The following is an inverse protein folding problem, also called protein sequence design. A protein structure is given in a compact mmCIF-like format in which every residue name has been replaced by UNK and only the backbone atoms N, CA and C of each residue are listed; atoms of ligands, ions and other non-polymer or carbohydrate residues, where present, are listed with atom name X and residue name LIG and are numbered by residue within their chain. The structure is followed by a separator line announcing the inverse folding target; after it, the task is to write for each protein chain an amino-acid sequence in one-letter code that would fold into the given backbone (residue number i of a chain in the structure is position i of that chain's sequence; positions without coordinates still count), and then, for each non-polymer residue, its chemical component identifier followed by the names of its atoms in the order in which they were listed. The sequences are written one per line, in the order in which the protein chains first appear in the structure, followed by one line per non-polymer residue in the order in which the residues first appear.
data_IF_665131494466
#
_entry.id   IF_665131494466
#
_cell.length_a   1.000
_cell.length_b   1.000
_cell.length_c   1.000
_cell.angle_alpha   90.00
_cell.angle_beta   90.00
_cell.angle_gamma   90.00
#
_symmetry.space_group_name_H-M   'P 1'
#
loop_
_entity.id
_entity.type
_entity.pdbx_description
1 polymer ?
#
# COMPACT_ATOMS: atom_id res chain seq x y z
N UNK A 1 0.11 19.73 14.10
CA UNK A 1 1.22 19.77 13.17
C UNK A 1 1.13 21.66 13.66
N UNK A 2 2.70 22.00 14.17
CA UNK A 2 3.21 23.33 13.92
C UNK A 2 3.77 23.87 12.99
N UNK A 3 3.24 25.20 12.08
CA UNK A 3 4.53 25.88 11.13
C UNK A 3 5.42 26.34 11.95
N UNK A 4 6.28 26.15 11.98
CA UNK A 4 8.01 26.21 12.03
C UNK A 4 7.98 27.79 11.17
N UNK A 5 9.26 28.29 11.89
CA UNK A 5 9.70 29.74 11.16
C UNK A 5 10.27 29.69 9.91
N UNK A 6 10.74 28.21 9.24
CA UNK A 6 11.13 27.76 7.63
C UNK A 6 10.11 27.61 7.00
N UNK A 7 9.13 27.96 7.25
CA UNK A 7 7.69 27.68 6.14
C UNK A 7 7.51 26.24 5.85
N UNK A 8 8.24 24.68 6.66
CA UNK A 8 7.90 23.86 6.72
C UNK A 8 7.16 23.18 7.67
N UNK A 9 6.92 22.38 7.83
CA UNK A 9 5.69 21.70 8.92
C UNK A 9 6.46 20.28 9.53
N UNK A 10 6.42 20.97 10.82
CA UNK A 10 7.34 20.20 12.03
C UNK A 10 6.21 18.63 12.09
N UNK A 11 6.66 17.98 12.16
CA UNK A 11 6.68 16.17 12.75
C UNK A 11 7.56 15.69 13.74
N UNK A 12 6.98 15.46 14.77
CA UNK A 12 7.73 14.86 15.66
C UNK A 12 7.18 13.37 16.15
N UNK A 13 8.48 12.54 15.17
CA UNK A 13 8.25 11.34 14.94
C UNK A 13 7.87 10.57 16.06
N UNK A 14 8.21 10.91 17.25
CA UNK A 14 7.48 10.50 18.64
C UNK A 14 5.88 9.99 18.78
N UNK A 15 5.44 11.18 18.74
CA UNK A 15 3.89 11.07 18.73
C UNK A 15 2.97 10.53 17.67
N UNK A 16 4.08 10.42 16.34
CA UNK A 16 3.57 9.67 15.18
C UNK A 16 3.43 7.70 15.63
N UNK A 17 4.62 7.55 15.88
CA UNK A 17 5.17 6.32 16.08
C UNK A 17 4.76 5.53 17.35
N UNK A 18 4.84 6.25 18.32
CA UNK A 18 4.54 5.48 19.66
C UNK A 18 3.12 4.91 19.66
N UNK A 19 2.56 5.60 19.14
CA UNK A 19 1.01 4.87 19.09
C UNK A 19 0.82 3.60 18.09
N UNK A 20 1.70 3.66 16.99
CA UNK A 20 0.96 2.30 16.05
C UNK A 20 2.26 1.57 16.55
N UNK A 21 3.22 1.78 17.15
CA UNK A 21 4.49 0.75 17.86
C UNK A 21 3.29 -0.09 18.97
N UNK A 22 2.64 0.36 19.92
CA UNK A 22 1.79 -0.16 21.09
C UNK A 22 0.53 -0.51 20.11
N UNK A 23 -0.41 -0.08 19.49
CA UNK A 23 -1.02 -0.83 19.04
C UNK A 23 -1.17 -1.99 18.04
N UNK A 24 0.19 -2.08 17.49
CA UNK A 24 0.03 -3.22 16.73
C UNK A 24 1.24 -4.13 17.21
N UNK A 25 1.75 -3.94 17.99
CA UNK A 25 2.76 -4.72 18.90
C UNK A 25 4.16 -4.99 18.26
N UNK A 26 4.41 -3.58 17.45
CA UNK A 26 5.49 -3.79 16.75
C UNK A 26 7.18 -4.12 17.61
N UNK A 27 7.67 -5.04 16.98
CA UNK A 27 8.90 -5.05 17.94
C UNK A 27 10.25 -4.81 16.32
N UNK A 28 11.16 -4.62 16.83
CA UNK A 28 11.83 -4.15 16.19
C UNK A 28 12.24 -2.60 15.57
N UNK A 29 11.22 -1.87 15.73
CA UNK A 29 11.00 -0.88 15.19
C UNK A 29 12.23 0.42 15.70
N UNK A 30 12.60 0.00 16.48
CA UNK A 30 14.12 1.07 16.84
C UNK A 30 15.61 0.30 16.81
N UNK A 31 15.92 -0.81 15.65
CA UNK A 31 17.05 -1.47 15.21
C UNK A 31 17.44 -0.48 14.11
N UNK A 32 18.67 -0.13 14.19
CA UNK A 32 19.13 0.70 12.91
C UNK A 32 19.20 -0.57 11.64
N UNK A 33 18.44 0.06 10.64
CA UNK A 33 18.42 -0.53 8.98
C UNK A 33 19.30 0.33 8.15
N UNK A 34 19.52 -0.20 7.25
CA UNK A 34 19.42 0.81 5.72
C UNK A 34 18.57 0.15 4.97
N UNK A 35 17.61 0.72 4.43
CA UNK A 35 16.28 0.10 3.98
C UNK A 35 16.35 1.48 2.75
N UNK A 36 16.04 0.63 1.22
CA UNK A 36 16.30 1.41 -0.51
C UNK A 36 14.84 1.07 -0.20
N UNK A 37 14.35 1.95 -1.23
CA UNK A 37 13.36 2.38 -1.54
C UNK A 37 12.99 2.51 -2.86
N UNK A 38 12.16 2.05 -3.66
CA UNK A 38 11.57 2.57 -5.15
C UNK A 38 9.76 2.07 -4.90
N UNK A 39 9.28 2.63 -5.74
CA UNK A 39 7.87 2.43 -6.21
C UNK A 39 6.85 2.32 -7.12
N UNK A 40 6.04 1.55 -7.41
CA UNK A 40 5.52 1.16 -8.80
C UNK A 40 4.41 1.27 -8.63
N UNK A 41 3.42 1.70 -10.36
CA UNK A 41 2.23 1.80 -9.98
C UNK A 41 1.78 3.14 -9.62
N UNK A 42 2.94 4.55 -9.20
CA UNK A 42 2.40 5.46 -8.73
C UNK A 42 1.77 6.31 -9.89
N UNK A 43 0.84 6.47 -9.68
CA UNK A 43 -0.46 6.91 -10.43
C UNK A 43 -0.58 8.77 -9.89
N UNK A 44 0.16 9.13 -8.98
CA UNK A 44 0.46 10.68 -8.10
C UNK A 44 -0.95 11.08 -7.89
N UNK A 45 -1.51 11.25 -9.02
CA UNK A 45 -3.10 11.73 -8.35
C UNK A 45 -4.27 10.61 -9.03
N UNK A 46 -5.12 10.54 -7.85
CA UNK A 46 -6.43 10.04 -8.44
C UNK A 46 -7.41 10.73 -8.03
N UNK A 47 -7.77 11.41 -9.36
CA UNK A 47 -9.34 11.81 -9.25
C UNK A 47 -10.69 11.54 -10.06
N UNK A 48 -11.69 11.69 -10.19
CA UNK A 48 -13.40 11.83 -10.79
C UNK A 48 -13.09 12.67 -11.91
N UNK A 49 -13.46 12.38 -13.14
CA UNK A 49 -13.84 13.28 -14.27
C UNK A 49 -14.68 13.35 -14.72
N UNK A 50 -14.92 14.20 -15.69
CA UNK A 50 -16.56 13.63 -16.63
C UNK A 50 -16.80 12.63 -16.82
N UNK A 51 -15.95 12.00 -17.18
CA UNK A 51 -15.74 10.55 -17.85
C UNK A 51 -15.43 9.53 -17.68
N UNK A 52 -15.73 9.63 -15.90
CA UNK A 52 -14.97 8.33 -15.45
C UNK A 52 -13.63 8.80 -14.65
N UNK A 53 -13.01 7.74 -13.82
CA UNK A 53 -11.62 7.94 -13.12
C UNK A 53 -10.74 8.65 -14.31
N UNK A 54 -9.48 9.40 -13.63
CA UNK A 54 -8.55 9.06 -14.67
C UNK A 54 -7.58 8.36 -15.02
N UNK A 55 -7.58 7.31 -14.35
CA UNK A 55 -7.32 6.23 -14.81
C UNK A 55 -8.35 5.07 -13.88
N UNK A 56 -8.62 4.74 -15.48
CA UNK A 56 -9.87 3.50 -15.27
C UNK A 56 -9.91 2.36 -14.17
N UNK A 57 -8.68 1.88 -14.18
CA UNK A 57 -8.42 0.29 -13.37
C UNK A 57 -7.11 0.71 -13.22
N UNK A 58 -7.45 1.51 -11.92
CA UNK A 58 -5.71 1.58 -10.95
C UNK A 58 -5.29 0.60 -10.54
N UNK A 59 -4.27 -0.13 -10.72
CA UNK A 59 -3.29 -1.15 -9.99
C UNK A 59 -2.98 -0.55 -8.75
N UNK A 60 -2.52 -1.59 -8.03
CA UNK A 60 -2.15 -1.23 -6.54
C UNK A 60 -0.79 -0.48 -6.84
N UNK A 61 -0.54 0.43 -5.89
CA UNK A 61 0.42 1.34 -5.59
C UNK A 61 1.31 0.51 -4.21
N UNK A 62 2.85 0.25 -4.92
CA UNK A 62 3.73 -0.32 -4.15
C UNK A 62 4.69 0.82 -4.05
N UNK A 63 4.59 0.62 -2.60
CA UNK A 63 6.02 1.49 -1.84
C UNK A 63 7.15 0.44 -1.60
N UNK A 64 8.39 0.12 -1.46
CA UNK A 64 9.11 -0.86 -0.77
C UNK A 64 10.41 -0.58 -1.50
N UNK A 65 10.78 -2.03 -1.40
CA UNK A 65 12.40 -2.45 -1.56
C UNK A 65 12.92 -3.24 -0.98
N UNK A 66 14.61 -3.02 -0.27
CA UNK A 66 15.22 -3.94 0.15
C UNK A 66 15.78 -3.34 1.39
N UNK A 67 15.82 -4.13 2.29
CA UNK A 67 16.69 -3.62 3.57
C UNK A 67 17.65 -4.24 4.33
N UNK A 68 18.67 -4.34 5.19
CA UNK A 68 19.61 -4.88 5.83
C UNK A 68 19.80 -4.07 6.86
N UNK A 69 20.21 -5.22 7.95
CA UNK A 69 20.69 -4.14 9.47
C UNK A 69 22.08 -3.84 9.36
N UNK A 70 22.01 -2.70 10.11
CA UNK A 70 23.06 -1.53 10.52
C UNK A 70 23.04 -1.21 8.89
N UNK A 71 24.47 -0.05 8.79
CA UNK A 71 24.66 0.42 8.07
C UNK A 71 26.24 -0.18 7.19
N UNK A 72 26.93 -1.12 7.48
CA UNK A 72 27.86 -1.89 6.79
C UNK A 72 27.90 -2.78 5.56
N UNK A 73 26.59 -3.14 5.00
CA UNK A 73 26.81 -4.07 4.31
C UNK A 73 26.18 -3.17 2.77
N UNK A 74 27.61 -3.52 2.01
CA UNK A 74 27.69 -3.30 0.52
C UNK A 74 27.00 -4.51 -0.20
N UNK A 75 25.82 -3.70 -1.59
CA UNK A 75 25.54 -4.33 -2.21
C UNK A 75 26.02 -4.59 -3.72
N UNK A 76 26.86 -5.70 -4.16
CA UNK A 76 27.37 -5.91 -5.31
C UNK A 76 26.58 -6.39 -6.15
N UNK A 77 25.97 -6.21 -7.31
CA UNK A 77 25.46 -6.53 -8.44
C UNK A 77 26.27 -7.20 -8.87
N UNK A 78 27.42 -7.26 -9.32
CA UNK A 78 28.42 -8.20 -10.15
C UNK A 78 27.80 -9.42 -10.56
N UNK A 79 28.17 -9.97 -9.27
CA UNK A 79 27.44 -11.58 -9.25
C UNK A 79 26.09 -11.97 -9.70
N UNK A 80 25.32 -10.80 -9.19
CA UNK A 80 23.53 -10.74 -10.15
C UNK A 80 23.84 -10.51 -11.51
N UNK A 81 23.91 -9.61 -11.98
CA UNK A 81 24.25 -9.16 -13.69
C UNK A 81 24.92 -10.56 -14.48
N UNK A 82 26.00 -10.89 -13.64
CA UNK A 82 26.09 -12.01 -14.54
C UNK A 82 25.53 -13.21 -14.69
N UNK A 83 24.73 -13.84 -13.54
CA UNK A 83 23.45 -14.95 -13.73
C UNK A 83 22.46 -14.82 -14.45
N UNK A 84 22.07 -13.28 -13.86
CA UNK A 84 20.86 -13.21 -15.07
C UNK A 84 21.35 -12.21 -16.57
N UNK A 85 22.58 -12.44 -16.93
CA UNK A 85 23.02 -12.40 -18.03
C UNK A 85 22.78 -11.00 -18.58
N UNK A 86 22.44 -10.07 -17.93
CA UNK A 86 22.52 -8.52 -17.96
C UNK A 86 23.61 -7.87 -18.86
N UNK A 87 23.01 -7.27 -20.35
CA UNK A 87 23.88 -6.51 -20.79
C UNK A 87 24.85 -5.68 -20.18
N UNK A 88 26.49 -5.33 -20.55
CA UNK A 88 27.13 -4.44 -19.86
C UNK A 88 26.52 -2.91 -20.50
N UNK A 89 25.87 -3.17 -21.62
CA UNK A 89 25.61 -1.73 -21.67
C UNK A 89 23.99 -0.98 -20.94
N UNK A 90 23.25 -2.30 -20.38
CA UNK A 90 22.47 -1.63 -19.24
C UNK A 90 22.77 -1.38 -18.39
N UNK A 91 22.41 0.25 -17.86
CA UNK A 91 22.98 1.11 -16.64
C UNK A 91 22.43 0.54 -15.27
N UNK A 92 21.32 0.23 -15.48
CA UNK A 92 20.71 -0.79 -14.42
C UNK A 92 20.10 -1.91 -14.54
N UNK A 93 19.91 -2.63 -13.45
CA UNK A 93 18.99 -3.66 -13.11
C UNK A 93 17.38 -3.27 -13.19
N UNK A 94 16.59 -3.92 -14.28
CA UNK A 94 15.18 -3.33 -13.91
C UNK A 94 14.53 -5.11 -13.93
N UNK A 95 13.08 -4.78 -13.51
CA UNK A 95 12.30 -6.04 -13.69
C UNK A 95 12.10 -6.74 -15.23
N UNK A 96 12.47 -6.23 -16.26
CA UNK A 96 12.41 -6.75 -17.67
C UNK A 96 14.04 -7.62 -18.04
N UNK A 97 14.72 -7.40 -16.66
CA UNK A 97 15.73 -8.16 -17.34
C UNK A 97 15.37 -9.60 -16.19
N UNK A 98 14.83 -9.64 -15.09
CA UNK A 98 14.11 -10.79 -14.80
C UNK A 98 13.54 -11.54 -15.48
N UNK A 99 12.05 -10.50 -15.42
CA UNK A 99 10.70 -11.29 -16.25
C UNK A 99 9.67 -10.18 -17.21
N UNK A 100 9.13 -10.36 -17.56
CA UNK A 100 8.28 -9.32 -18.73
C UNK A 100 7.00 -10.93 -18.83
N UNK A 101 5.55 -9.70 -19.00
CA UNK A 101 4.65 -9.79 -19.05
C UNK A 101 3.63 -9.67 -17.52
N UNK A 102 2.32 -10.62 -17.67
CA UNK A 102 2.02 -10.59 -16.52
C UNK A 102 2.25 -11.73 -15.37
N UNK A 103 2.02 -11.58 -14.09
CA UNK A 103 2.57 -11.71 -12.68
C UNK A 103 2.88 -13.58 -12.93
N UNK A 104 1.38 -14.21 -13.57
CA UNK A 104 1.76 -15.65 -13.75
C UNK A 104 2.74 -16.06 -14.89
N UNK A 105 2.98 -14.85 -15.65
CA UNK A 105 4.27 -15.07 -16.56
C UNK A 105 5.52 -15.05 -16.02
N UNK A 106 5.52 -13.59 -15.15
CA UNK A 106 7.08 -13.56 -14.30
C UNK A 106 7.15 -14.72 -13.30
N UNK A 107 6.14 -15.67 -13.10
CA UNK A 107 6.53 -16.51 -12.11
C UNK A 107 6.63 -17.93 -12.33
N UNK A 108 6.48 -17.96 -13.67
CA UNK A 108 7.31 -18.73 -14.77
C UNK A 108 8.96 -18.50 -15.66
N UNK A 109 9.31 -17.61 -14.92
CA UNK A 109 11.09 -17.09 -15.32
C UNK A 109 11.77 -17.57 -14.58
N UNK A 110 12.89 -18.27 -14.83
CA UNK A 110 13.90 -19.18 -14.34
C UNK A 110 14.88 -18.15 -13.99
N UNK A 111 14.64 -17.06 -14.51
CA UNK A 111 15.47 -15.28 -13.98
C UNK A 111 14.92 -14.89 -12.79
N UNK A 112 13.76 -15.50 -12.01
CA UNK A 112 13.20 -14.90 -11.13
C UNK A 112 13.58 -15.76 -9.85
N UNK A 113 13.94 -17.12 -10.19
CA UNK A 113 14.41 -18.14 -9.04
C UNK A 113 16.21 -17.25 -9.22
N UNK A 114 16.45 -17.27 -9.61
CA UNK A 114 18.04 -16.49 -9.47
C UNK A 114 18.06 -15.16 -8.58
N UNK A 115 17.12 -14.23 -9.04
CA UNK A 115 16.90 -12.97 -8.28
C UNK A 115 16.40 -13.52 -7.17
N UNK A 116 15.31 -13.80 -6.85
CA UNK A 116 14.86 -14.35 -4.87
C UNK A 116 15.63 -15.21 -4.08
N UNK A 117 16.62 -16.30 -4.94
CA UNK A 117 17.65 -17.07 -4.22
C UNK A 117 19.05 -16.08 -3.98
N UNK A 118 19.79 -15.24 -5.20
CA UNK A 118 20.08 -14.02 -4.44
C UNK A 118 19.80 -12.30 -3.34
N UNK A 119 18.59 -12.68 -3.29
CA UNK A 119 18.17 -11.90 -2.26
C UNK A 119 18.47 -12.75 -0.92
N UNK A 120 17.90 -13.84 -0.96
CA UNK A 120 17.96 -14.47 0.16
C UNK A 120 19.31 -14.90 0.86
N UNK A 121 20.44 -15.09 -0.40
CA UNK A 121 21.43 -15.40 -0.07
C UNK A 121 22.50 -14.49 0.12
N UNK A 122 22.00 -13.03 -0.02
CA UNK A 122 22.50 -11.73 0.51
C UNK A 122 21.48 -11.27 1.81
N UNK A 123 21.28 -11.97 2.30
CA UNK A 123 20.41 -11.80 3.92
C UNK A 123 19.68 -10.47 3.62
N UNK A 124 18.98 -9.87 2.19
CA UNK A 124 18.39 -8.63 2.89
C UNK A 124 17.11 -9.00 2.86
N UNK A 125 16.38 -8.51 3.49
CA UNK A 125 14.95 -8.15 3.79
C UNK A 125 14.44 -7.42 2.81
N UNK A 126 12.64 -7.91 2.28
CA UNK A 126 12.19 -7.21 2.26
C UNK A 126 11.19 -6.38 2.70
N UNK A 127 10.75 -5.18 1.99
CA UNK A 127 10.04 -4.10 3.20
C UNK A 127 8.80 -3.46 1.32
N UNK A 128 8.10 -3.42 2.58
CA UNK A 128 6.72 -2.67 1.28
C UNK A 128 5.66 -2.01 1.88
N UNK A 129 5.08 -1.25 1.13
CA UNK A 129 3.91 -1.22 2.04
C UNK A 129 2.79 -1.10 0.53
N UNK A 130 1.50 -1.79 0.67
CA UNK A 130 0.88 -1.92 -0.59
C UNK A 130 -0.65 -1.00 -0.63
N UNK A 131 -0.82 -0.19 -1.62
CA UNK A 131 -2.23 0.25 -1.31
C UNK A 131 -3.23 -0.17 -2.32
N UNK A 132 -4.32 -0.52 -2.51
CA UNK A 132 -5.24 -0.34 -2.84
C UNK A 132 -6.16 0.75 -3.76
N UNK A 133 -5.97 1.63 -4.68
CA UNK A 133 -6.90 2.72 -4.74
C UNK A 133 -7.95 3.17 -4.65
N UNK A 134 -8.85 2.27 -4.98
CA UNK A 134 -9.94 2.17 -4.71
C UNK A 134 -10.46 1.98 -3.28
N UNK A 135 -10.32 1.13 -2.45
CA UNK A 135 -10.10 0.50 -1.38
C UNK A 135 -9.96 1.63 -0.14
N UNK A 136 -8.65 2.28 -0.57
CA UNK A 136 -8.02 3.45 0.10
C UNK A 136 -9.17 4.53 -0.12
N UNK A 137 -9.83 4.53 -1.76
CA UNK A 137 -10.27 6.03 -1.43
C UNK A 137 -11.67 5.91 -0.90
N UNK A 138 -11.74 4.28 -0.64
CA UNK A 138 -13.64 4.24 0.29
C UNK A 138 -13.30 4.27 1.77
N UNK A 139 -12.30 3.77 2.10
CA UNK A 139 -12.01 3.37 3.86
C UNK A 139 -12.61 4.86 4.97
N UNK A 140 -12.55 6.48 3.98
CA UNK A 140 -13.14 7.64 4.45
C UNK A 140 -14.16 8.02 5.07
N UNK A 141 -15.07 7.12 4.40
CA UNK A 141 -16.83 7.16 4.79
C UNK A 141 -16.83 6.32 6.44
N UNK A 142 -16.32 5.00 6.23
CA UNK A 142 -16.40 4.45 7.36
C UNK A 142 -15.65 5.05 8.99
N UNK A 143 -14.15 5.48 8.07
CA UNK A 143 -13.89 6.41 9.12
C UNK A 143 -13.90 7.94 9.75
N UNK A 144 -15.08 8.49 8.74
CA UNK A 144 -15.62 9.44 9.14
C UNK A 144 -16.14 9.05 10.47
N UNK A 145 -17.32 8.10 10.10
CA UNK A 145 -18.41 7.95 10.47
C UNK A 145 -17.95 7.48 12.32
N UNK A 146 -16.99 6.46 12.17
CA UNK A 146 -16.41 5.75 13.48
C UNK A 146 -15.96 6.74 14.35
N UNK A 147 -14.62 7.99 13.57
CA UNK A 147 -14.29 9.05 14.14
C UNK A 147 -15.35 9.61 14.92
N UNK A 148 -16.19 10.25 14.51
CA UNK A 148 -17.22 11.46 14.90
C UNK A 148 -18.37 10.81 15.42
N UNK A 149 -18.80 9.62 15.87
CA UNK A 149 -19.55 8.86 16.46
C UNK A 149 -18.72 8.61 17.97
N UNK A 150 -17.39 8.42 18.24
CA UNK A 150 -16.49 8.05 19.12
C UNK A 150 -16.40 7.00 19.82
N UNK A 151 -17.55 6.17 19.89
CA UNK A 151 -17.92 4.88 20.68
C UNK A 151 -16.56 3.80 20.20
N UNK A 152 -15.52 3.89 21.15
CA UNK A 152 -14.23 3.01 21.05
C UNK A 152 -14.61 1.09 21.06
N UNK A 153 -15.67 0.69 21.19
CA UNK A 153 -15.93 -0.21 21.00
C UNK A 153 -16.36 -0.77 19.01
N UNK A 154 -16.61 0.16 18.57
CA UNK A 154 -16.81 -0.06 16.85
C UNK A 154 -15.43 0.08 16.19
N UNK A 155 -14.48 1.03 16.70
CA UNK A 155 -12.97 0.42 16.12
C UNK A 155 -12.41 -0.75 16.04
N UNK A 156 -13.05 -1.86 16.79
CA UNK A 156 -12.59 -3.07 16.72
C UNK A 156 -13.12 -3.67 15.61
N UNK A 157 -14.36 -3.28 14.71
CA UNK A 157 -14.99 -3.14 13.51
C UNK A 157 -14.74 -2.49 12.08
N UNK A 158 -14.54 -1.30 12.08
CA UNK A 158 -14.14 -0.53 11.47
C UNK A 158 -13.40 -1.32 10.22
N UNK A 159 -12.16 -2.50 10.16
CA UNK A 159 -11.72 -2.94 9.31
C UNK A 159 -12.88 -4.05 8.52
N UNK A 160 -13.74 -4.78 9.20
CA UNK A 160 -14.85 -5.61 8.17
C UNK A 160 -15.23 -4.57 8.01
N UNK A 161 -16.19 -3.32 8.16
CA UNK A 161 -17.09 -2.41 7.96
C UNK A 161 -16.30 -1.81 6.26
N UNK A 162 -15.39 -1.37 6.65
CA UNK A 162 -14.53 -0.68 5.22
C UNK A 162 -14.65 -1.78 4.31
N UNK A 163 -14.25 -3.14 4.83
CA UNK A 163 -14.24 -4.11 3.78
C UNK A 163 -15.73 -4.46 3.22
N UNK A 164 -16.31 -4.55 3.25
CA UNK A 164 -17.92 -4.63 3.03
C UNK A 164 -18.69 -3.78 2.51
N UNK A 165 -18.23 -2.35 2.63
CA UNK A 165 -18.47 -1.19 2.10
C UNK A 165 -17.70 -1.37 0.57
N UNK A 166 -16.43 -1.44 0.39
CA UNK A 166 -15.48 -1.82 -0.41
C UNK A 166 -16.09 -3.32 -1.70
N UNK A 167 -16.12 -4.25 -0.82
CA UNK A 167 -17.39 -5.09 -1.41
C UNK A 167 -18.08 -4.73 -2.48
N UNK A 168 -19.29 -4.28 -2.09
CA UNK A 168 -20.68 -3.66 -2.41
C UNK A 168 -20.38 -2.52 -3.59
N UNK A 169 -19.18 -1.60 -3.13
CA UNK A 169 -19.23 -0.72 -4.36
C UNK A 169 -18.10 -0.84 -5.24
N UNK A 170 -17.17 -1.99 -4.97
CA UNK A 170 -16.47 -2.65 -6.46
C UNK A 170 -17.15 -3.49 -7.14
N UNK A 171 -18.32 -4.26 -6.64
CA UNK A 171 -19.22 -5.12 -7.54
C UNK A 171 -19.70 -4.13 -8.97
N UNK A 172 -20.16 -2.52 -8.76
CA UNK A 172 -20.78 -1.65 -9.12
C UNK A 172 -19.76 -0.66 -9.47
N UNK A 173 -18.26 -1.10 -10.28
CA UNK A 173 -17.48 -0.06 -10.43
C UNK A 173 -17.72 1.47 -11.18
N UNK A 174 -18.46 1.05 -12.06
CA UNK A 174 -18.89 2.74 -13.05
C UNK A 174 -19.96 3.27 -12.55
N UNK A 175 -21.13 2.52 -11.37
CA UNK A 175 -21.92 3.37 -10.54
C UNK A 175 -21.40 3.70 -9.55
N UNK A 176 -20.96 3.27 -8.79
CA UNK A 176 -19.77 3.73 -7.68
C UNK A 176 -19.25 5.09 -8.16
N UNK A 177 -18.51 5.11 -9.39
CA UNK A 177 -17.47 6.61 -10.10
C UNK A 177 -19.00 7.34 -10.36
N UNK A 178 -19.84 7.27 -10.76
CA UNK A 178 -21.05 8.06 -10.82
C UNK A 178 -21.40 8.53 -9.52
N UNK A 179 -21.70 8.04 -8.97
CA UNK A 179 -22.08 8.38 -7.12
C UNK A 179 -20.78 9.31 -6.73
N UNK A 180 -19.66 9.01 -6.77
CA UNK A 180 -18.38 10.37 -6.35
C UNK A 180 -18.59 11.41 -7.47
N UNK A 181 -18.71 10.97 -8.79
CA UNK A 181 -18.89 12.43 -9.76
C UNK A 181 -19.95 13.09 -9.03
N UNK A 182 -21.61 12.90 -8.77
CA UNK A 182 -22.72 13.03 -8.11
C UNK A 182 -22.35 14.31 -6.93
N UNK A 183 -22.24 13.37 -5.68
CA UNK A 183 -21.85 13.70 -4.60
C UNK A 183 -20.31 15.01 -4.22
N UNK A 184 -19.51 14.99 -5.68
CA UNK A 184 -17.76 15.40 -5.60
C UNK A 184 -16.96 14.80 -4.39
N UNK A 185 -17.14 13.38 -4.75
CA UNK A 185 -15.98 13.02 -3.43
C UNK A 185 -15.42 13.37 -3.37
N UNK A 186 -14.19 13.43 -2.73
CA UNK A 186 -14.59 13.09 -0.92
C UNK A 186 -15.18 13.63 -0.10
N UNK A 187 -15.48 15.48 -0.93
CA UNK A 187 -16.10 16.88 -0.63
C UNK A 187 -17.44 16.63 -0.92
N UNK A 188 -18.06 15.34 0.16
CA UNK A 188 -19.48 15.44 -0.26
C UNK A 188 -20.04 16.50 0.73
N UNK A 189 -19.73 17.52 1.48
CA UNK A 189 -20.20 18.73 2.53
C UNK A 189 -21.72 18.48 2.73
N UNK A 190 -21.50 19.43 3.88
CA UNK A 190 -22.54 19.10 5.18
C UNK A 190 -24.28 19.30 3.74
N UNK A 191 -24.43 20.23 2.52
CA UNK A 191 -25.61 19.66 1.78
C UNK A 191 -25.96 18.56 1.43
N UNK A 192 -24.85 17.63 1.28
CA UNK A 192 -25.35 16.69 0.24
C UNK A 192 -25.37 15.27 1.09
N UNK A 193 -24.50 14.97 2.18
CA UNK A 193 -24.39 14.34 3.20
C UNK A 193 -25.23 13.01 2.88
N UNK A 194 -26.98 13.65 4.12
CA UNK A 194 -27.72 12.59 3.79
C UNK A 194 -28.15 12.17 2.78
N UNK A 195 -28.11 13.01 1.90
CA UNK A 195 -28.70 12.11 0.37
C UNK A 195 -27.64 10.72 -0.40
N UNK A 196 -25.97 11.27 -0.09
CA UNK A 196 -24.94 10.63 -0.39
C UNK A 196 -25.01 8.97 0.66
N UNK A 197 -25.71 9.21 1.75
CA UNK A 197 -25.48 8.21 2.84
C UNK A 197 -27.11 7.49 2.32
N UNK A 198 -28.17 7.92 2.33
CA UNK A 198 -28.86 7.34 2.07
C UNK A 198 -28.53 6.35 0.71
N UNK A 199 -28.38 6.89 -0.66
CA UNK A 199 -27.93 6.40 -1.14
C UNK A 199 -26.97 5.20 -1.94
N UNK A 200 -26.14 4.91 -0.21
CA UNK A 200 -25.01 3.80 0.03
C UNK A 200 -25.82 2.86 0.94
N UNK A 201 -26.70 3.43 1.37
CA UNK A 201 -28.03 2.70 2.45
C UNK A 201 -28.41 1.83 1.18
N UNK A 202 -29.19 2.00 0.60
CA UNK A 202 -29.78 1.91 -0.89
C UNK A 202 -28.97 0.56 -1.37
N UNK A 203 -28.10 1.04 -2.08
CA UNK A 203 -27.05 0.08 -2.85
C UNK A 203 -27.15 -0.98 -1.59
N UNK A 204 -26.44 -0.69 -0.18
CA UNK A 204 -26.15 -2.40 0.39
C UNK A 204 -27.46 -2.79 0.64
N UNK A 205 -28.57 -2.26 0.70
CA UNK A 205 -29.93 -2.90 0.21
C UNK A 205 -30.26 -3.79 -1.08
N UNK A 206 -29.85 -3.01 -1.95
CA UNK A 206 -29.72 -4.41 -3.53
C UNK A 206 -28.84 -5.11 -3.41
N UNK A 207 -27.88 -4.82 -2.96
CA UNK A 207 -26.29 -5.81 -2.69
C UNK A 207 -26.47 -6.61 -1.55
N UNK A 208 -27.37 -7.23 -0.72
CA UNK A 208 -27.26 -7.57 0.64
C UNK A 208 -26.85 -8.96 0.51
N UNK A 209 -27.38 -9.98 -0.92
CA UNK A 209 -26.79 -10.84 -1.22
C UNK A 209 -25.08 -11.19 -1.14
N UNK A 210 -24.23 -10.08 -1.49
CA UNK A 210 -22.73 -9.96 -1.40
C UNK A 210 -22.24 -10.40 -0.01
N UNK A 211 -23.36 -9.78 1.32
CA UNK A 211 -22.83 -9.65 2.48
C UNK A 211 -23.23 -10.83 3.57
N UNK A 212 -22.72 -11.55 4.53
CA UNK A 212 -24.12 -12.05 5.51
C UNK A 212 -24.18 -11.22 6.07
N UNK A 213 -25.67 -11.65 6.65
CA UNK A 213 -26.68 -10.78 7.27
C UNK A 213 -26.14 -9.97 7.88
N UNK A 214 -25.01 -10.35 9.04
CA UNK A 214 -25.25 -10.31 10.49
C UNK A 214 -24.10 -8.78 9.61
N UNK A 215 -23.25 -8.80 8.94
CA UNK A 215 -22.34 -7.85 8.29
C UNK A 215 -23.02 -6.93 7.34
N UNK A 216 -24.17 -6.88 6.87
CA UNK A 216 -24.83 -6.28 5.90
C UNK A 216 -26.11 -5.54 7.27
N UNK A 217 -26.45 -6.61 8.43
CA UNK A 217 -27.12 -5.36 9.57
C UNK A 217 -26.05 -4.47 9.92
N UNK A 218 -24.78 -4.56 10.26
CA UNK A 218 -23.85 -3.78 10.62
C UNK A 218 -23.36 -2.63 9.89
N UNK A 219 -23.36 -2.78 8.95
CA UNK A 219 -22.99 -1.42 7.51
C UNK A 219 -24.32 -0.67 7.80
N UNK A 220 -25.41 -1.24 7.41
CA UNK A 220 -26.18 -0.39 7.09
C UNK A 220 -26.61 -0.05 8.56
N UNK A 221 -26.46 -0.25 9.84
CA UNK A 221 -26.42 0.66 11.36
C UNK A 221 -24.87 1.87 11.23
N UNK A 222 -23.97 1.52 10.63
CA UNK A 222 -23.12 2.00 10.47
C UNK A 222 -23.64 3.41 9.63
N UNK A 223 -23.60 3.05 8.69
CA UNK A 223 -24.75 4.52 7.66
C UNK A 223 -25.39 5.08 8.16
N UNK A 224 -26.58 4.51 9.14
CA UNK A 224 -27.30 4.73 9.69
C UNK A 224 -27.08 5.71 10.92
N UNK A 225 -26.48 5.60 11.48
CA UNK A 225 -25.37 6.47 12.14
C UNK A 225 -24.90 7.57 11.86
N UNK A 226 -24.39 7.39 10.18
CA UNK A 226 -23.63 9.13 9.96
C UNK A 226 -24.49 9.23 9.83
N UNK A 227 -25.83 9.21 9.12
CA UNK A 227 -27.24 10.26 9.01
C UNK A 227 -27.71 11.12 10.24
N UNK A 228 -27.17 11.06 11.78
CA UNK A 228 -27.61 10.98 13.02
C UNK A 228 -26.77 12.16 13.17
N UNK A 229 -25.23 11.99 12.50
CA UNK A 229 -23.91 13.21 13.17
C UNK A 229 -24.23 14.21 12.53
N UNK A 230 -23.94 15.44 13.29
CA UNK A 230 -23.68 16.74 12.85
C UNK A 230 -22.32 16.81 11.90
N UNK A 231 -21.46 16.24 11.39
CA UNK A 231 -20.42 16.13 10.72
C UNK A 231 -19.90 14.80 10.47
N UNK A 232 -19.42 14.66 9.06
CA UNK A 232 -18.39 13.91 8.47
C UNK A 232 -16.84 14.33 8.37
N UNK A 233 -16.08 14.54 9.75
CA UNK A 233 -14.55 15.27 8.85
C UNK A 233 -13.70 14.76 7.76
N UNK A 234 -13.81 13.10 7.27
CA UNK A 234 -12.97 13.32 5.83
C UNK A 234 -14.12 13.38 4.79
N UNK A 235 -15.14 13.78 4.73
CA UNK A 235 -16.01 13.82 3.95
C UNK A 235 -16.57 15.39 3.20
N UNK A 236 -15.95 16.47 4.68
CA UNK A 236 -16.32 18.02 4.24
C UNK A 236 -15.28 18.43 4.21
N UNK A 237 -15.13 19.65 3.67
CA UNK A 237 -13.62 20.17 3.19
C UNK A 237 -12.71 19.94 2.69
N UNK A 238 -13.26 18.89 1.83
CA UNK A 238 -11.51 18.15 1.13
C UNK A 238 -11.69 18.83 -0.43
N UNK A 239 -10.56 18.13 -1.21
CA UNK A 239 -10.62 18.70 -2.41
C UNK A 239 -11.80 17.68 -3.44
N UNK A 240 -12.26 18.67 -3.85
CA UNK A 240 -13.41 17.91 -4.29
C UNK A 240 -13.10 17.26 -5.71
N UNK A 241 -13.58 16.07 -5.86
CA UNK A 241 -13.30 14.52 -6.73
C UNK A 241 -12.03 14.54 -6.95
N UNK A 242 -10.79 14.98 -5.77
CA UNK A 242 -9.59 14.26 -5.87
C UNK A 242 -9.43 12.83 -4.58
N UNK A 243 -9.61 11.99 -5.23
CA UNK A 243 -9.66 10.15 -4.51
C UNK A 243 -8.50 10.47 -3.68
N UNK A 244 -7.26 10.82 -4.29
CA UNK A 244 -5.54 10.33 -3.69
C UNK A 244 -5.00 11.60 -4.16
N UNK A 245 -4.39 12.40 -3.67
CA UNK A 245 -3.76 14.11 -4.13
C UNK A 245 -2.32 13.16 -4.58
N UNK A 246 -1.36 12.60 -3.22
CA UNK A 246 -0.36 11.95 -3.03
C UNK A 246 -0.08 10.58 -2.54
N UNK A 247 1.37 9.50 -3.01
CA UNK A 247 1.23 8.56 -1.64
C UNK A 247 2.67 9.11 -1.16
N UNK A 248 2.80 10.31 -0.55
CA UNK A 248 3.74 10.45 0.07
C UNK A 248 3.87 10.40 1.60
N UNK A 249 2.86 10.52 1.93
CA UNK A 249 2.21 9.79 3.50
C UNK A 249 3.18 8.84 3.68
N UNK A 250 2.98 7.39 2.72
CA UNK A 250 3.42 6.09 3.22
C UNK A 250 4.83 6.28 3.32
N UNK A 251 5.82 6.96 2.59
CA UNK A 251 7.16 7.45 2.84
C UNK A 251 6.98 7.91 4.52
N UNK A 252 6.29 9.28 4.67
CA UNK A 252 6.81 9.96 5.46
C UNK A 252 6.18 8.83 7.07
N UNK A 253 5.52 8.05 6.84
CA UNK A 253 4.67 7.27 7.81
C UNK A 253 6.44 5.98 7.96
N UNK A 254 6.67 5.85 7.46
CA UNK A 254 8.13 4.97 7.27
C UNK A 254 9.38 5.44 7.58
N UNK A 255 9.78 6.79 7.53
CA UNK A 255 10.30 7.64 8.02
C UNK A 255 10.36 7.72 9.75
N UNK A 256 8.87 8.07 10.08
CA UNK A 256 8.85 8.11 11.60
C UNK A 256 8.62 7.03 11.98
N UNK A 257 8.17 5.99 11.67
CA UNK A 257 7.92 4.54 12.37
C UNK A 257 9.74 3.78 12.76
N UNK A 258 10.86 3.69 11.74
CA UNK A 258 11.77 3.39 11.35
C UNK A 258 13.31 4.35 11.54
N UNK A 259 12.74 5.88 12.68
CA UNK A 259 13.65 6.82 13.16
C UNK A 259 15.25 6.34 13.23
N UNK A 260 15.39 5.16 13.99
CA UNK A 260 16.64 4.62 13.79
C UNK A 260 17.08 4.31 12.34
N UNK A 261 16.54 4.35 11.65
CA UNK A 261 17.22 3.55 9.78
C UNK A 261 17.81 4.81 9.11
N UNK A 262 18.34 4.41 8.11
CA UNK A 262 19.26 5.68 7.00
C UNK A 262 18.00 5.06 5.77
N UNK A 263 17.53 5.89 5.42
CA UNK A 263 16.26 5.65 4.58
C UNK A 263 17.19 6.09 2.98
N UNK A 264 17.02 5.40 2.23
CA UNK A 264 17.72 5.51 0.69
C UNK A 264 16.39 5.30 -0.49
N UNK A 265 16.28 7.00 -0.60
CA UNK A 265 15.14 7.05 -1.94
C UNK A 265 15.23 7.05 -2.60
N UNK A 266 14.63 6.58 -4.22
CA UNK A 266 14.78 6.87 -5.50
C UNK A 266 14.53 8.40 -5.62
N UNK A 267 15.11 8.87 -7.04
CA UNK A 267 14.87 10.51 -6.85
C UNK A 267 13.66 10.49 -7.63
N UNK A 268 12.27 11.00 -7.10
CA UNK A 268 11.41 11.18 -7.51
C UNK A 268 10.51 12.38 -7.40
N UNK A 269 10.38 13.23 -8.20
CA UNK A 269 10.14 15.46 -7.59
C UNK A 269 8.86 15.27 -7.06
N UNK A 270 7.88 14.16 -6.80
CA UNK A 270 6.33 14.42 -5.96
C UNK A 270 6.48 14.36 -4.69
N UNK A 271 7.83 13.05 -4.84
CA UNK A 271 7.92 12.57 -3.40
C UNK A 271 9.01 13.59 -2.49
N UNK A 272 9.99 13.93 -2.97
CA UNK A 272 10.70 14.96 -3.34
C UNK A 272 10.43 16.55 -2.42
N UNK A 273 9.68 16.84 -2.98
CA UNK A 273 8.47 17.99 -2.76
C UNK A 273 7.53 17.87 -1.95
N UNK A 274 7.13 17.07 -1.74
CA UNK A 274 6.33 16.56 -0.57
C UNK A 274 7.04 16.31 0.61
N UNK A 275 8.05 15.64 0.80
CA UNK A 275 9.10 15.37 1.78
C UNK A 275 9.66 16.52 2.45
N UNK A 276 10.26 17.60 1.32
CA UNK A 276 10.89 18.65 1.57
C UNK A 276 10.44 19.76 2.32
N UNK A 277 8.72 19.63 2.02
CA UNK A 277 7.93 20.21 3.20
C UNK A 277 7.69 20.44 4.34
N UNK A 278 8.53 19.02 4.74
CA UNK A 278 8.12 18.23 6.48
C UNK A 278 9.63 18.54 6.93
N UNK A 279 9.60 18.83 8.38
CA UNK A 279 11.13 18.65 8.86
C UNK A 279 10.52 17.49 10.26
N UNK A 280 11.60 16.97 9.69
CA UNK A 280 11.50 15.66 11.14
C UNK A 280 12.18 15.89 12.61
N UNK A 281 11.62 15.92 13.18
CA UNK A 281 12.61 15.66 14.51
C UNK A 281 11.83 14.56 15.56
N UNK A 282 12.60 14.36 16.44
CA UNK A 282 12.70 13.28 17.56
C UNK A 282 13.09 14.26 19.14
N UNK A 283 11.90 14.56 19.37
CA UNK A 283 12.05 15.64 20.28
C UNK A 283 12.73 17.14 19.92
N UNK A 284 13.74 17.92 20.41
CA UNK A 284 14.54 18.53 20.20
C UNK A 284 15.59 18.63 19.00
N UNK A 285 15.50 17.59 18.50
CA UNK A 285 17.16 17.20 17.83
C UNK A 285 16.00 16.91 16.13
N UNK A 286 16.72 17.21 15.67
CA UNK A 286 16.23 17.45 14.10
C UNK A 286 16.88 15.94 13.46
N UNK A 287 16.26 15.03 12.75
CA UNK A 287 16.33 14.12 11.77
C UNK A 287 16.94 14.37 10.39
N UNK A 288 17.76 13.54 10.08
CA UNK A 288 18.77 14.25 8.77
C UNK A 288 18.77 12.35 8.38
N UNK A 289 17.79 11.02 8.54
CA UNK A 289 17.51 9.69 8.46
C UNK A 289 17.64 9.45 7.26
N UNK A 290 17.12 10.61 6.23
CA UNK A 290 16.73 9.90 5.01
C UNK A 290 17.45 11.00 3.96
N UNK A 291 17.67 10.03 2.64
CA UNK A 291 18.40 10.83 0.78
C UNK A 291 17.69 10.49 -0.04
N UNK A 292 18.25 11.06 -0.82
CA UNK A 292 17.53 10.94 -2.27
C UNK A 292 18.52 10.64 -3.31
N UNK A 293 19.02 9.82 -4.05
CA UNK A 293 19.93 8.97 -4.65
C UNK A 293 19.12 8.63 -6.05
N UNK A 294 20.11 9.05 -7.33
CA UNK A 294 19.54 8.25 -8.57
C UNK A 294 20.04 6.52 -8.22
N UNK A 295 18.47 5.75 -8.54
CA UNK A 295 19.25 4.29 -9.10
C UNK A 295 20.38 3.87 -9.79
N UNK A 296 20.77 4.93 -10.45
CA UNK A 296 22.13 4.26 -11.41
C UNK A 296 23.26 3.92 -10.84
N UNK A 297 23.41 4.93 -9.36
CA UNK A 297 24.63 4.94 -8.76
C UNK A 297 24.22 4.07 -7.36
N UNK A 298 23.00 3.92 -7.32
CA UNK A 298 22.94 3.39 -5.57
C UNK A 298 22.28 1.82 -6.03
N UNK A 299 23.13 0.43 -5.77
CA UNK A 299 22.95 -0.44 -6.08
C UNK A 299 21.39 -0.81 -5.21
N UNK A 300 21.37 -0.53 -4.23
CA UNK A 300 20.32 -1.32 -3.28
C UNK A 300 18.32 -0.09 -4.19
N UNK A 301 19.00 0.80 -4.71
CA UNK A 301 17.43 0.88 -5.13
C UNK A 301 17.00 0.16 -6.63
N UNK A 302 18.19 -0.40 -7.08
CA UNK A 302 18.30 -1.08 -8.32
C UNK A 302 17.69 -2.12 -8.37
N UNK A 303 17.92 -3.05 -7.02
CA UNK A 303 17.39 -4.41 -6.49
C UNK A 303 15.53 -3.95 -6.11
N UNK A 304 15.64 -2.79 -5.54
CA UNK A 304 14.47 -2.21 -4.91
C UNK A 304 13.51 -2.25 -5.97
N UNK A 305 13.87 -1.50 -7.32
CA UNK A 305 12.90 -1.17 -8.66
C UNK A 305 12.33 -2.78 -8.80
N UNK A 306 13.07 -3.62 -8.78
CA UNK A 306 12.86 -5.27 -9.33
C UNK A 306 12.10 -6.01 -8.29
N UNK A 307 12.30 -5.74 -7.11
CA UNK A 307 11.16 -6.63 -6.37
C UNK A 307 9.65 -5.91 -5.97
N UNK A 308 9.79 -4.06 -6.08
CA UNK A 308 8.46 -3.75 -5.77
C UNK A 308 7.87 -3.70 -6.91
N UNK A 309 8.59 -3.94 -8.55
CA UNK A 309 7.46 -3.68 -9.78
C UNK A 309 7.10 -5.68 -9.47
N UNK A 310 7.68 -6.92 -8.92
CA UNK A 310 6.87 -8.17 -8.52
C UNK A 310 5.83 -7.68 -8.05
N UNK A 311 6.02 -6.79 -6.66
CA UNK A 311 4.77 -6.93 -5.75
C UNK A 311 3.44 -6.02 -6.48
N UNK A 312 4.37 -5.16 -6.83
CA UNK A 312 3.37 -4.53 -7.56
C UNK A 312 1.96 -4.99 -9.00
N UNK A 313 2.83 -6.37 -9.81
CA UNK A 313 2.31 -7.25 -10.03
C UNK A 313 1.46 -8.61 -9.28
N UNK A 314 2.25 -8.99 -8.36
CA UNK A 314 1.45 -9.98 -7.16
C UNK A 314 0.02 -9.14 -6.78
N UNK A 315 0.15 -7.99 -6.14
CA UNK A 315 -1.00 -7.67 -5.63
C UNK A 315 -1.86 -6.66 -6.44
N UNK A 316 -1.64 -6.41 -7.73
CA UNK A 316 -2.61 -6.18 -8.87
C UNK A 316 -3.42 -7.20 -9.47
N UNK A 317 -2.17 -8.48 -9.19
CA UNK A 317 -3.36 -9.60 -9.68
C UNK A 317 -4.12 -10.39 -8.45
N UNK A 318 -3.95 -10.13 -7.41
CA UNK A 318 -4.51 -10.98 -6.01
C UNK A 318 -6.15 -9.67 -6.47
N UNK A 319 -5.45 -8.08 -6.07
CA UNK A 319 -7.04 -7.65 -5.97
C UNK A 319 -7.69 -7.46 -7.28
N UNK A 320 -7.51 -7.51 -8.61
CA UNK A 320 -8.42 -8.12 -9.69
C UNK A 320 -8.77 -9.06 -10.02
N UNK A 321 -8.71 -10.14 -9.22
CA UNK A 321 -8.71 -11.45 -9.44
C UNK A 321 -9.87 -11.70 -8.79
N UNK A 322 -10.88 -12.31 -9.67
CA UNK A 322 -12.12 -13.16 -8.84
C UNK A 322 -11.53 -14.26 -7.78
N UNK A 323 -12.40 -14.88 -6.98
CA UNK A 323 -12.23 -16.32 -5.91
C UNK A 323 -12.23 -17.44 -6.76
N UNK A 324 -12.53 -17.23 -7.76
CA UNK A 324 -12.50 -18.57 -8.49
C UNK A 324 -11.43 -18.62 -9.55
N UNK A 325 -11.28 -17.08 -10.18
CA UNK A 325 -9.99 -17.16 -10.77
C UNK A 325 -8.07 -17.50 -10.14
N UNK A 326 -8.08 -16.92 -9.16
CA UNK A 326 -7.12 -17.08 -7.88
C UNK A 326 -6.91 -18.36 -8.01
N UNK A 327 -8.36 -19.56 -7.31
CA UNK A 327 -7.96 -20.82 -6.76
C UNK A 327 -7.45 -21.43 -8.30
N UNK A 328 -8.13 -21.37 -9.69
CA UNK A 328 -7.74 -21.99 -10.53
C UNK A 328 -6.36 -21.59 -10.98
N UNK A 329 -5.95 -20.19 -11.07
CA UNK A 329 -4.61 -20.40 -11.04
C UNK A 329 -3.33 -20.56 -10.15
N UNK A 330 -4.32 -20.91 -8.99
CA UNK A 330 -3.21 -21.48 -7.79
C UNK A 330 -2.87 -22.74 -8.23
N UNK A 331 -4.13 -23.43 -8.63
CA UNK A 331 -4.33 -24.93 -9.54
C UNK A 331 -3.34 -25.37 -10.03
N UNK A 332 -3.25 -24.43 -10.59
CA UNK A 332 -2.35 -24.86 -12.48
C UNK A 332 -1.63 -24.32 -12.23
N UNK A 333 -0.38 -24.07 -11.26
CA UNK A 333 1.34 -23.28 -11.52
C UNK A 333 1.82 -25.04 -11.51
N UNK A 334 2.69 -23.89 -12.69
CA UNK A 334 3.55 -25.40 -13.07
C UNK A 334 4.72 -25.22 -12.01
N UNK A 335 5.89 -26.05 -12.23
CA UNK A 335 6.98 -26.91 -11.00
C UNK A 335 8.13 -25.17 -11.39
N UNK A 336 7.86 -24.62 -11.94
CA UNK A 336 8.74 -23.14 -11.90
C UNK A 336 7.80 -21.95 -11.43
N UNK A 337 6.99 -22.09 -11.54
CA UNK A 337 5.62 -21.08 -10.65
C UNK A 337 6.17 -21.47 -9.52
N UNK A 338 5.29 -22.65 -9.59
CA UNK A 338 5.12 -23.01 -7.41
C UNK A 338 6.71 -22.63 -7.07
N UNK A 339 7.71 -22.81 -7.04
CA UNK A 339 9.06 -22.57 -6.50
C UNK A 339 8.97 -21.30 -6.70
N UNK A 340 8.98 -20.52 -7.47
CA UNK A 340 9.11 -18.82 -7.41
C UNK A 340 8.21 -18.35 -6.92
N UNK A 341 7.08 -18.46 -5.97
CA UNK A 341 5.98 -18.07 -5.40
C UNK A 341 6.64 -18.65 -3.94
N UNK A 342 7.02 -20.05 -4.15
CA UNK A 342 7.72 -20.20 -2.91
C UNK A 342 8.82 -19.54 -2.28
N UNK A 343 9.44 -19.04 -2.99
CA UNK A 343 10.95 -18.27 -2.75
C UNK A 343 10.35 -17.37 -1.80
N UNK A 344 9.91 -16.24 -3.15
CA UNK A 344 9.18 -14.89 -2.67
C UNK A 344 7.87 -14.89 -0.96
N UNK A 345 7.39 -16.51 -1.18
CA UNK A 345 6.84 -16.27 0.53
C UNK A 345 7.94 -16.82 1.47
N UNK A 346 8.94 -17.63 1.18
CA UNK A 346 9.92 -17.24 2.30
C UNK A 346 10.58 -16.33 2.65
N UNK A 347 11.01 -15.49 1.76
CA UNK A 347 11.42 -14.18 1.50
C UNK A 347 10.56 -13.27 2.17
N UNK A 348 9.35 -12.62 2.07
CA UNK A 348 8.16 -12.03 3.03
C UNK A 348 8.13 -12.72 4.54
N UNK A 349 8.26 -14.04 4.72
CA UNK A 349 8.09 -14.37 6.29
C UNK A 349 9.09 -14.05 7.20
N UNK A 350 10.39 -14.31 6.29
CA UNK A 350 10.94 -13.82 6.55
C UNK A 350 11.23 -12.34 7.00
N UNK A 351 11.19 -11.67 6.04
CA UNK A 351 11.01 -10.25 6.68
C UNK A 351 10.52 -9.80 7.71
N UNK A 352 9.02 -10.14 7.83
CA UNK A 352 8.13 -9.86 8.57
C UNK A 352 8.50 -10.31 9.88
N UNK A 353 9.17 -11.54 9.83
CA UNK A 353 9.39 -12.29 11.06
C UNK A 353 10.90 -11.70 11.54
N UNK A 354 11.48 -10.66 10.63
CA UNK A 354 12.35 -9.84 11.18
C UNK A 354 11.99 -8.50 11.75
N UNK A 355 10.86 -7.98 11.41
CA UNK A 355 10.29 -6.83 11.68
C UNK A 355 9.10 -6.15 11.00
N UNK A 356 7.82 -6.39 11.57
CA UNK A 356 6.26 -6.55 11.28
C UNK A 356 6.66 -5.39 10.53
N UNK A 357 6.87 -4.05 10.58
CA UNK A 357 7.19 -2.58 9.95
C UNK A 357 7.29 -2.90 8.19
N UNK A 358 7.91 -4.10 8.48
CA UNK A 358 8.67 -4.46 6.79
C UNK A 358 7.39 -4.49 5.85
N UNK A 359 6.01 -5.49 6.43
CA UNK A 359 4.45 -5.52 5.50
C UNK A 359 3.91 -3.93 5.98
N UNK A 360 3.31 -3.38 5.19
CA UNK A 360 1.97 -3.05 5.19
C UNK A 360 0.81 -2.98 3.94
N UNK A 361 -0.10 -3.00 4.56
CA UNK A 361 -1.24 -3.16 3.15
C UNK A 361 -2.49 -2.48 3.85
N UNK A 362 -2.71 -1.42 2.92
CA UNK A 362 -4.17 -1.22 2.99
C UNK A 362 -4.82 -1.51 1.22
N UNK A 363 -4.94 -2.85 1.41
CA UNK A 363 -5.67 -3.93 0.86
C UNK A 363 -7.44 -3.79 1.42
N UNK A 364 -8.40 -4.84 0.79
CA UNK A 364 -9.22 -5.32 1.62
C UNK A 364 -8.61 -6.99 2.27
N UNK A 365 -9.58 -7.42 3.26
CA UNK A 365 -9.43 -8.51 4.02
C UNK A 365 -9.42 -9.52 3.20
N UNK A 366 -10.40 -9.61 1.89
CA UNK A 366 -10.61 -10.60 0.80
C UNK A 366 -9.05 -10.84 -0.06
N UNK A 367 -8.57 -9.49 0.00
CA UNK A 367 -7.40 -9.41 -0.83
C UNK A 367 -5.83 -10.19 -0.22
N UNK A 368 -6.57 -9.72 1.35
CA UNK A 368 -4.97 -9.98 1.78
C UNK A 368 -4.88 -11.55 2.15
N UNK A 369 -5.93 -12.42 2.62
CA UNK A 369 -6.74 -13.12 2.80
C UNK A 369 -6.15 -14.16 1.67
N UNK A 370 -6.54 -13.98 0.24
CA UNK A 370 -6.03 -14.58 -1.17
C UNK A 370 -4.92 -14.45 -1.85
N UNK A 371 -3.88 -13.16 -1.07
CA UNK A 371 -2.72 -13.17 -1.17
C UNK A 371 -1.96 -13.70 -0.56
N UNK A 372 -2.52 -13.91 0.81
CA UNK A 372 -1.28 -15.02 1.19
C UNK A 372 -1.92 -16.54 1.44
N UNK A 373 -2.82 -16.89 0.89
CA UNK A 373 -3.40 -18.74 0.71
C UNK A 373 -2.78 -18.39 -0.50
N UNK A 374 -2.11 -17.61 -1.91
CA UNK A 374 -2.23 -17.73 -2.83
C UNK A 374 -0.58 -18.10 -2.73
N UNK A 375 0.48 -17.58 -1.72
CA UNK A 375 1.73 -18.14 -2.12
C UNK A 375 2.22 -18.94 -0.95
N UNK A 376 1.28 -19.39 0.32
CA UNK A 376 1.56 -20.21 1.06
C UNK A 376 1.81 -21.61 0.67
N UNK A 377 2.54 -22.91 0.77
CA UNK A 377 2.21 -24.26 0.85
C UNK A 377 1.12 -24.64 0.62
N UNK A 378 0.55 -25.54 -0.94
CA UNK A 378 -0.10 -26.28 -0.60
C UNK A 378 -0.20 -27.35 0.56
N UNK A 379 -0.97 -27.78 1.37
CA UNK A 379 -1.00 -29.09 1.92
C UNK A 379 -1.59 -30.47 0.79
#
# INVERSE_FOLDING_TARGET
MTLGQTGRVTVDVNEHRQRIIALNGLVNANRAYTIYYDETNNIRRLHVRDDGLNVREPKCFVVGGVAHEGSGQQIDLGPLRSSLKVQPSAAEIKLKHVATGNFLDILGAARLEIFLEWLIAQGLFVHYSVVDPLYWSIVDVVDSILGQYGESRLFGIARPLKNDLYKILRYDYDGTVDIFQRYTYPDVGRANREAFLEELIELAEVRSDLLDHTNYMMLKGTLEIGLKLDSLPFLENEAPNVLIDSFGAFFQERICLLKNAAHILDLEDVIKDYLGRLRFVDGDRELANFRFAVSHDEPGIQVSDVITSLLGKYFSFICAGTDEALWDARSTLNAQQTRNITLLNDLLERSVGENLVFSYSVISIRDQMFGEAFRSPME
#
